data_IF_248739160917
#
_entry.id   IF_248739160917
#
_cell.length_a   1.000
_cell.length_b   1.000
_cell.length_c   1.000
_cell.angle_alpha   90.00
_cell.angle_beta   90.00
_cell.angle_gamma   90.00
#
_symmetry.space_group_name_H-M   'P 1'
#
loop_
_entity.id
_entity.type
_entity.pdbx_description
1 polymer ?
#
# COMPACT_ATOMS: atom_id res chain seq x y z
N UNK A 1 -5.49 -25.79 4.66
CA UNK A 1 -6.44 -24.46 5.30
C UNK A 1 -6.34 -23.55 4.00
N UNK A 2 -7.44 -23.01 4.30
CA UNK A 2 -6.98 -21.96 3.06
C UNK A 2 -6.56 -20.43 4.35
N UNK A 3 -5.79 -19.16 3.84
CA UNK A 3 -5.55 -18.09 4.13
C UNK A 3 -5.56 -17.43 3.26
N UNK A 4 -6.00 -16.38 2.76
CA UNK A 4 -6.04 -15.26 1.88
C UNK A 4 -6.79 -13.79 2.67
N UNK A 5 -5.75 -12.79 2.03
CA UNK A 5 -6.07 -11.68 2.30
C UNK A 5 -6.14 -10.61 0.99
N UNK A 6 -7.05 -9.67 0.77
CA UNK A 6 -6.57 -9.39 -0.11
C UNK A 6 -7.04 -7.61 -0.04
N UNK A 7 -6.57 -6.25 -0.42
CA UNK A 7 -6.55 -5.19 0.16
C UNK A 7 -6.39 -4.11 -0.80
N UNK A 8 -6.88 -3.23 -1.12
CA UNK A 8 -6.90 -2.24 -2.15
C UNK A 8 -6.73 -0.22 -0.97
N UNK A 9 -5.69 -0.48 -0.89
CA UNK A 9 -5.54 0.95 -0.16
C UNK A 9 -3.74 1.67 -1.02
N UNK A 10 -3.71 3.46 0.10
CA UNK A 10 -2.46 3.27 -0.47
C UNK A 10 -1.26 3.31 0.66
N UNK A 11 0.01 3.34 0.29
CA UNK A 11 0.76 3.30 0.97
C UNK A 11 0.97 4.75 1.79
N UNK A 12 1.28 4.44 2.97
CA UNK A 12 1.49 5.69 3.99
C UNK A 12 2.55 6.07 4.24
N UNK A 13 3.82 5.45 3.72
CA UNK A 13 5.02 5.68 3.91
C UNK A 13 5.83 5.23 2.76
N UNK A 14 6.88 5.49 2.34
CA UNK A 14 7.66 5.06 1.33
C UNK A 14 8.26 3.72 1.42
N UNK A 15 7.97 2.60 0.92
CA UNK A 15 8.36 1.76 1.31
C UNK A 15 10.44 0.94 1.28
N UNK A 16 10.26 1.02 2.47
CA UNK A 16 11.75 0.39 2.66
C UNK A 16 12.39 -1.24 2.49
N UNK A 17 13.07 -0.89 1.31
CA UNK A 17 13.89 -2.09 1.09
C UNK A 17 15.27 -2.09 2.24
N UNK A 18 14.97 -3.36 2.58
CA UNK A 18 15.91 -4.21 3.61
C UNK A 18 16.41 -5.46 2.89
N UNK A 19 17.80 -5.76 3.20
CA UNK A 19 18.71 -7.06 3.00
C UNK A 19 18.66 -8.15 3.92
N UNK A 20 18.51 -8.69 4.13
CA UNK A 20 18.53 -9.98 5.09
C UNK A 20 20.35 -10.18 5.20
N UNK A 21 20.64 -11.14 6.25
CA UNK A 21 21.94 -11.78 6.43
C UNK A 21 22.09 -13.12 5.50
N UNK A 22 20.90 -13.09 4.95
CA UNK A 22 21.51 -14.33 3.65
C UNK A 22 20.52 -13.64 2.53
N UNK A 23 21.31 -12.21 2.28
CA UNK A 23 20.82 -11.63 1.20
C UNK A 23 19.70 -11.67 0.19
N UNK A 24 18.55 -11.83 1.19
CA UNK A 24 17.10 -11.76 0.69
C UNK A 24 16.50 -10.69 0.56
N UNK A 25 15.98 -10.15 -0.24
CA UNK A 25 15.53 -8.66 -0.40
C UNK A 25 13.90 -8.95 0.30
N UNK A 26 13.66 -7.52 1.50
CA UNK A 26 12.64 -7.73 2.28
C UNK A 26 12.01 -6.07 2.01
N UNK A 27 11.20 -5.77 1.60
CA UNK A 27 10.23 -4.08 1.80
C UNK A 27 9.25 -4.78 3.04
N UNK A 28 8.66 -3.55 3.73
CA UNK A 28 7.72 -3.37 4.37
C UNK A 28 7.44 -2.05 4.31
N UNK A 29 5.73 -2.40 4.44
CA UNK A 29 4.94 -1.09 4.18
C UNK A 29 3.74 -0.94 4.70
N UNK A 30 3.46 -0.36 5.69
CA UNK A 30 1.88 0.08 6.00
C UNK A 30 0.73 0.54 4.68
N UNK A 31 -0.31 -0.01 4.97
CA UNK A 31 -1.08 0.30 3.99
C UNK A 31 -2.53 0.87 4.61
N UNK A 32 -2.67 1.94 4.20
CA UNK A 32 -4.00 2.34 4.44
C UNK A 32 -5.41 2.50 3.69
N UNK A 33 -6.15 1.16 4.48
CA UNK A 33 -6.84 1.03 3.82
C UNK A 33 -8.71 1.71 4.62
N UNK A 34 -9.07 2.14 3.57
CA UNK A 34 -10.22 2.84 4.06
C UNK A 34 -11.46 2.12 4.31
N UNK A 35 -12.20 2.42 5.04
CA UNK A 35 -13.23 1.48 5.77
C UNK A 35 -14.81 2.23 4.85
N UNK A 36 -15.65 1.25 4.75
CA UNK A 36 -16.46 1.58 4.07
C UNK A 36 -17.79 2.15 4.08
N UNK A 37 -17.67 2.26 6.01
CA UNK A 37 -18.86 3.21 6.27
C UNK A 37 -18.30 4.47 6.93
N UNK A 38 -18.90 5.18 7.46
CA UNK A 38 -18.84 6.55 8.58
C UNK A 38 -18.60 6.08 9.81
N UNK A 39 -17.24 6.44 10.42
CA UNK A 39 -17.07 6.35 11.41
C UNK A 39 -18.97 7.03 12.36
N UNK A 40 -18.86 7.19 13.93
CA UNK A 40 -19.61 7.96 15.13
C UNK A 40 -19.55 9.60 14.66
N UNK A 41 -18.40 10.20 14.22
CA UNK A 41 -18.25 11.78 14.16
C UNK A 41 -18.69 12.02 12.43
N UNK A 42 -19.00 10.84 12.07
CA UNK A 42 -19.40 10.90 10.64
C UNK A 42 -18.17 11.26 8.96
N UNK A 43 -16.84 10.74 9.81
CA UNK A 43 -15.35 10.80 8.82
C UNK A 43 -15.29 9.49 8.31
N UNK A 44 -14.82 9.05 6.90
CA UNK A 44 -14.30 7.98 6.91
C UNK A 44 -13.06 7.65 7.32
N UNK A 45 -12.76 5.94 8.14
CA UNK A 45 -11.84 5.88 9.26
C UNK A 45 -11.15 5.00 8.22
N UNK A 46 -9.35 4.68 8.31
CA UNK A 46 -8.94 3.84 7.94
C UNK A 46 -8.26 2.45 8.59
N UNK A 47 -7.90 1.89 8.39
CA UNK A 47 -7.27 0.83 8.86
C UNK A 47 -5.90 0.61 8.38
N UNK A 48 -4.92 0.65 9.19
CA UNK A 48 -3.35 0.65 8.69
C UNK A 48 -2.74 -0.96 9.02
N UNK A 49 -3.09 -1.76 7.82
CA UNK A 49 -2.35 -2.90 8.02
C UNK A 49 -0.75 -2.50 7.34
N UNK A 50 0.05 -3.49 8.06
CA UNK A 50 1.45 -3.76 8.45
C UNK A 50 1.00 -4.74 7.21
N UNK A 51 2.33 -4.51 6.34
CA UNK A 51 2.76 -5.43 5.04
C UNK A 51 3.85 -5.87 4.72
N UNK A 52 4.15 -7.14 4.46
CA UNK A 52 6.30 -7.72 4.43
C UNK A 52 6.20 -8.45 2.90
N UNK A 53 6.73 -7.89 2.07
CA UNK A 53 6.86 -8.23 0.57
C UNK A 53 8.40 -8.78 0.71
N UNK A 54 8.67 -10.27 -0.30
CA UNK A 54 9.94 -11.01 -0.19
C UNK A 54 10.39 -10.87 -1.79
N UNK A 55 11.75 -10.74 -1.77
CA UNK A 55 12.39 -11.06 -3.23
C UNK A 55 12.25 -10.25 -4.02
N UNK A 56 11.95 -10.45 -5.73
CA UNK A 56 11.26 -9.51 -6.60
C UNK A 56 10.72 -8.46 -6.30
N UNK A 57 10.03 -9.09 -5.66
CA UNK A 57 8.41 -8.15 -5.48
C UNK A 57 8.97 -7.03 -4.69
N UNK A 58 9.41 -7.84 -3.21
CA UNK A 58 10.16 -6.22 -2.52
C UNK A 58 10.87 -5.16 -3.40
N UNK A 59 12.03 -5.50 -4.32
CA UNK A 59 12.34 -4.70 -5.02
C UNK A 59 11.51 -3.63 -6.06
N UNK A 60 10.63 -4.53 -6.77
CA UNK A 60 9.75 -3.78 -7.43
C UNK A 60 9.09 -2.96 -6.74
N UNK A 61 8.39 -3.36 -5.57
CA UNK A 61 7.71 -2.42 -4.62
C UNK A 61 8.72 -0.97 -4.25
N UNK A 62 9.70 -1.31 -4.08
CA UNK A 62 10.30 -0.27 -3.31
C UNK A 62 11.12 0.59 -4.36
N UNK A 63 11.14 0.04 -5.66
CA UNK A 63 11.68 0.94 -7.07
C UNK A 63 10.37 1.62 -7.52
N UNK A 64 9.29 1.08 -7.74
CA UNK A 64 7.92 1.70 -8.17
C UNK A 64 6.85 2.28 -7.34
N UNK A 65 7.01 1.88 -5.94
CA UNK A 65 5.88 2.78 -5.08
C UNK A 65 6.73 3.81 -4.45
N UNK A 66 6.02 4.95 -4.11
CA UNK A 66 6.56 6.10 -3.15
C UNK A 66 4.43 6.09 -2.06
N UNK A 67 5.39 7.08 -1.17
CA UNK A 67 4.06 7.62 -0.02
C UNK A 67 2.99 7.66 -1.00
N UNK A 68 2.13 7.21 -0.46
CA UNK A 68 0.26 7.67 -0.89
C UNK A 68 -0.41 6.99 -2.48
N UNK A 69 1.11 5.91 -2.53
CA UNK A 69 0.73 5.15 -4.45
C UNK A 69 -0.44 4.50 -3.83
N UNK A 70 -1.68 4.17 -5.09
CA UNK A 70 -2.23 2.92 -4.87
C UNK A 70 -2.55 2.04 -5.28
N UNK A 71 -2.97 0.81 -4.46
CA UNK A 71 -1.74 -0.72 -4.47
C UNK A 71 -3.26 -1.45 -4.08
N UNK A 72 -2.98 -2.50 -5.44
CA UNK A 72 -4.26 -3.71 -4.71
C UNK A 72 -2.79 -4.65 -4.34
N UNK A 73 -3.16 -5.42 -3.47
CA UNK A 73 -2.77 -6.60 -2.89
C UNK A 73 -2.86 -8.04 -2.48
N UNK A 74 -2.69 -9.06 -2.47
CA UNK A 74 -3.23 -10.96 -2.46
C UNK A 74 -1.96 -11.17 -1.51
N UNK A 75 -2.55 -11.81 -0.67
CA UNK A 75 -1.34 -12.07 0.84
C UNK A 75 -2.21 -13.64 1.65
N UNK A 76 -1.55 -13.62 2.76
CA UNK A 76 -2.11 -14.30 3.70
C UNK A 76 -1.67 -13.57 4.97
N UNK A 77 -2.54 -13.59 5.47
CA UNK A 77 -2.39 -13.28 7.57
C UNK A 77 -1.63 -14.35 8.20
N UNK A 78 -0.36 -13.58 8.74
CA UNK A 78 0.63 -13.93 9.48
C UNK A 78 0.94 -13.43 10.82
N UNK A 79 1.01 -14.02 11.98
CA UNK A 79 0.78 -13.72 13.15
C UNK A 79 2.56 -14.16 13.36
N UNK A 80 3.21 -13.60 13.93
CA UNK A 80 4.88 -13.65 14.75
C UNK A 80 4.86 -12.89 16.01
N UNK A 81 5.38 -14.06 17.13
CA UNK A 81 5.65 -12.96 18.66
C UNK A 81 7.69 -13.21 18.06
N UNK A 82 7.56 -11.70 18.93
CA UNK A 82 8.80 -11.88 19.63
C UNK A 82 9.30 -11.12 20.71
N UNK A 83 10.41 -11.58 21.09
CA UNK A 83 10.65 -11.06 22.74
C UNK A 83 11.57 -9.71 22.40
N UNK A 84 11.56 -8.77 22.99
CA UNK A 84 12.22 -7.71 23.22
C UNK A 84 12.19 -6.97 24.79
N UNK A 85 13.26 -6.69 24.87
CA UNK A 85 13.67 -6.11 26.59
C UNK A 85 12.68 -6.94 27.50
N UNK A 86 12.42 -7.96 27.66
CA UNK A 86 11.81 -9.07 28.60
C UNK A 86 10.30 -8.89 28.21
N UNK A 87 9.40 -8.01 27.43
CA UNK A 87 8.30 -8.04 26.84
C UNK A 87 8.21 -9.17 25.71
N UNK A 88 6.96 -9.83 25.24
CA UNK A 88 6.53 -10.39 24.42
C UNK A 88 5.63 -9.81 23.57
N UNK A 89 6.18 -9.54 22.42
CA UNK A 89 5.22 -8.74 21.27
C UNK A 89 4.83 -9.76 19.54
N UNK A 90 3.42 -9.33 20.06
CA UNK A 90 2.53 -9.96 18.69
C UNK A 90 2.40 -9.15 17.60
N UNK A 91 2.60 -9.58 16.83
CA UNK A 91 2.69 -9.07 15.03
C UNK A 91 1.65 -9.21 14.23
N UNK A 92 0.77 -8.67 13.99
CA UNK A 92 -0.08 -9.17 12.96
C UNK A 92 0.55 -8.86 11.90
N UNK A 93 0.98 -9.04 10.54
CA UNK A 93 1.21 -8.60 9.39
C UNK A 93 0.57 -9.42 8.15
N UNK A 94 0.66 -8.55 7.02
CA UNK A 94 0.32 -9.48 5.29
C UNK A 94 1.27 -10.01 5.02
N UNK A 95 1.67 -11.29 4.46
CA UNK A 95 2.64 -11.64 3.70
C UNK A 95 2.23 -11.43 2.26
N UNK A 96 2.75 -10.74 1.52
CA UNK A 96 2.12 -10.11 0.29
C UNK A 96 2.93 -11.30 -0.89
N UNK A 97 1.95 -11.85 -1.37
CA UNK A 97 2.26 -13.32 -2.90
C UNK A 97 2.31 -12.00 -4.01
N UNK A 98 1.27 -10.97 -4.20
CA UNK A 98 1.21 -10.78 -5.34
C UNK A 98 0.71 -9.03 -5.03
N UNK A 99 1.19 -7.75 -5.95
CA UNK A 99 0.15 -6.58 -5.96
C UNK A 99 0.15 -6.02 -7.11
N UNK A 100 -0.47 -5.30 -7.26
CA UNK A 100 -0.50 -3.96 -8.73
C UNK A 100 -0.63 -2.87 -8.07
N UNK A 101 0.13 -1.99 -8.96
CA UNK A 101 0.07 -0.74 -8.82
C UNK A 101 -1.37 -0.11 -9.56
N UNK A 102 -2.29 0.69 -8.69
CA UNK A 102 -3.38 1.12 -9.49
C UNK A 102 -3.31 2.62 -9.79
N UNK A 103 -2.54 3.10 -10.36
CA UNK A 103 -2.71 4.57 -10.56
C UNK A 103 -0.56 4.40 -12.01
N UNK A 104 -1.28 5.18 -12.90
CA UNK A 104 -0.63 5.74 -14.04
C UNK A 104 0.74 6.18 -13.44
N UNK A 105 1.77 6.24 -14.42
CA UNK A 105 3.02 7.05 -14.13
C UNK A 105 2.49 8.35 -14.15
N UNK A 106 1.73 9.18 -15.05
CA UNK A 106 1.28 10.35 -14.92
C UNK A 106 0.72 10.79 -13.44
N UNK A 107 -0.69 9.75 -13.56
CA UNK A 107 -1.05 10.18 -12.30
C UNK A 107 -0.24 10.15 -10.53
N UNK A 108 0.92 9.14 -10.71
CA UNK A 108 1.77 9.43 -9.95
C UNK A 108 2.81 10.96 -9.81
N UNK A 109 3.34 11.31 -10.87
CA UNK A 109 4.05 12.00 -10.72
C UNK A 109 3.03 13.64 -10.64
N UNK A 110 1.86 13.61 -11.15
CA UNK A 110 1.50 15.28 -10.80
C UNK A 110 1.31 14.87 -9.73
N UNK A 111 0.50 14.46 -8.87
CA UNK A 111 0.61 13.86 -7.15
C UNK A 111 2.04 14.45 -6.48
N UNK A 112 2.97 14.16 -7.23
CA UNK A 112 4.55 14.27 -6.19
C UNK A 112 4.81 15.56 -6.51
N UNK A 113 4.23 16.64 -8.24
CA UNK A 113 4.37 17.93 -8.20
C UNK A 113 3.39 18.84 -7.75
N UNK A 114 2.27 18.60 -6.78
CA UNK A 114 1.63 18.83 -5.93
C UNK A 114 0.78 20.56 -7.10
N UNK A 115 0.52 19.49 -8.24
CA UNK A 115 -0.44 20.16 -9.07
C UNK A 115 -1.92 20.08 -8.69
N UNK A 116 -2.33 20.69 -7.79
CA UNK A 116 -3.56 20.39 -6.96
C UNK A 116 -4.78 21.10 -7.15
N UNK A 117 -5.17 21.39 -8.89
CA UNK A 117 -6.04 22.29 -9.04
C UNK A 117 -6.83 21.56 -10.61
N UNK A 118 -5.70 21.08 -11.55
CA UNK A 118 -6.25 20.80 -13.09
C UNK A 118 -7.24 19.85 -13.16
N UNK A 119 -6.96 18.77 -12.71
CA UNK A 119 -7.49 17.46 -12.89
C UNK A 119 -8.57 17.65 -13.04
N UNK A 120 -9.61 18.06 -12.51
CA UNK A 120 -11.10 18.50 -12.54
C UNK A 120 -11.71 18.79 -13.66
N UNK A 121 -11.04 19.46 -13.97
CA UNK A 121 -10.95 20.29 -15.43
C UNK A 121 -10.89 19.78 -16.62
N UNK A 122 -8.94 18.72 -17.06
CA UNK A 122 -9.02 17.88 -17.44
C UNK A 122 -10.05 17.04 -17.71
N UNK A 123 -10.64 16.46 -16.89
CA UNK A 123 -11.33 15.28 -17.04
C UNK A 123 -12.89 15.70 -17.10
N UNK A 124 -13.20 16.66 -16.93
CA UNK A 124 -14.52 17.14 -17.70
C UNK A 124 -14.36 17.41 -18.95
N UNK A 125 -12.94 17.68 -19.82
CA UNK A 125 -12.79 18.15 -20.97
C UNK A 125 -13.06 17.07 -22.01
N UNK A 126 -12.93 15.67 -21.05
CA UNK A 126 -12.58 14.21 -22.17
C UNK A 126 -14.42 14.11 -22.20
N UNK A 127 -15.32 14.55 -21.44
CA UNK A 127 -16.79 14.41 -21.56
C UNK A 127 -17.39 14.86 -23.08
N UNK A 128 -17.23 15.76 -23.32
CA UNK A 128 -17.48 16.98 -24.15
C UNK A 128 -17.38 16.81 -25.32
N UNK A 129 -16.71 15.04 -26.11
CA UNK A 129 -16.68 15.12 -27.75
C UNK A 129 -18.70 14.50 -28.35
N UNK A 130 -18.78 15.77 -28.98
CA UNK A 130 -19.71 15.31 -29.93
C UNK A 130 -19.15 14.31 -30.62
N UNK A 131 -19.81 13.32 -30.96
CA UNK A 131 -19.79 11.84 -31.90
C UNK A 131 -18.38 11.52 -32.38
#
# INVERSE_FOLDING_TARGET
MYNKVILIGRLVNTPELNKTANDKSVARATLAVNRRYKGQNGEREADFVNVVVWGKLAETLASYASKGSLISLDGELRTRRYEKDGVTHYVTEVLCNGFQLLESRAQRALRENNAGADLADLLLEEEELPF
#
